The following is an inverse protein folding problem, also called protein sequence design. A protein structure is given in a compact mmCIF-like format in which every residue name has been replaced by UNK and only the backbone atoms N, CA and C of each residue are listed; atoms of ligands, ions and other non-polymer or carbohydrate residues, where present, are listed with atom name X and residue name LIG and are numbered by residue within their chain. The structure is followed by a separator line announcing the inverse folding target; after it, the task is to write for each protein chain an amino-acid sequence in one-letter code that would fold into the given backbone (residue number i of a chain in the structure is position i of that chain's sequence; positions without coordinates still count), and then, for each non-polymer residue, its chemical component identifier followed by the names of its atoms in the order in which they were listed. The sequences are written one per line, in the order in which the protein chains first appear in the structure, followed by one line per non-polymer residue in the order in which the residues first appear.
data_IF_267132012157
#
_entry.id   IF_267132012157
#
_cell.length_a   1.000
_cell.length_b   1.000
_cell.length_c   1.000
_cell.angle_alpha   90.00
_cell.angle_beta   90.00
_cell.angle_gamma   90.00
#
_symmetry.space_group_name_H-M   'P 1'
#
loop_
_entity.id
_entity.type
_entity.pdbx_description
1 polymer ?
#
# COMPACT_ATOMS: atom_id res chain seq x y z
N UNK A 1 9.92 29.03 -17.73
CA UNK A 1 9.69 27.64 -17.75
C UNK A 1 9.82 27.05 -16.37
N UNK A 2 10.73 27.04 -15.66
CA UNK A 2 10.96 26.55 -14.47
C UNK A 2 9.53 27.26 -13.61
N UNK A 3 9.44 28.39 -13.55
CA UNK A 3 8.23 28.82 -12.05
C UNK A 3 7.37 27.67 -12.53
N UNK A 4 6.52 27.61 -14.06
CA UNK A 4 5.42 26.81 -14.38
C UNK A 4 5.12 25.21 -14.00
N UNK A 5 6.73 24.59 -14.08
CA UNK A 5 7.24 23.68 -13.89
C UNK A 5 6.87 23.46 -12.46
N UNK A 6 7.27 24.57 -11.20
CA UNK A 6 7.61 24.27 -9.71
C UNK A 6 6.30 24.71 -9.77
N UNK A 7 5.34 25.23 -9.98
CA UNK A 7 3.99 25.49 -9.52
C UNK A 7 3.01 24.30 -9.88
N UNK A 8 3.36 23.01 -11.16
CA UNK A 8 2.45 22.17 -11.04
C UNK A 8 3.12 21.12 -10.37
N UNK A 9 4.59 20.90 -10.50
CA UNK A 9 4.76 19.59 -10.27
C UNK A 9 5.22 19.73 -8.12
N UNK A 10 5.23 21.06 -7.92
CA UNK A 10 5.78 21.41 -6.56
C UNK A 10 7.26 21.78 -6.96
N UNK A 11 7.72 22.23 -5.38
CA UNK A 11 9.45 21.89 -5.66
C UNK A 11 10.10 20.66 -5.06
N UNK A 12 11.13 20.34 -5.55
CA UNK A 12 11.80 19.45 -5.22
C UNK A 12 11.57 19.35 -3.66
N UNK A 13 11.50 17.94 -2.85
CA UNK A 13 11.35 18.07 -1.31
C UNK A 13 9.65 19.08 -0.73
N UNK A 14 9.44 19.66 -1.51
CA UNK A 14 7.97 20.35 -0.91
C UNK A 14 7.15 19.20 -0.68
N UNK A 15 6.94 18.44 -1.48
CA UNK A 15 6.01 17.09 -0.81
C UNK A 15 6.45 16.45 0.50
N UNK A 16 7.37 16.58 1.29
CA UNK A 16 7.71 16.17 2.12
C UNK A 16 7.95 17.29 3.86
N UNK A 17 6.99 17.75 3.13
CA UNK A 17 6.90 19.12 4.35
C UNK A 17 6.12 18.58 5.24
N UNK A 18 6.22 18.11 6.38
CA UNK A 18 4.85 17.94 7.50
C UNK A 18 4.11 19.17 7.94
N UNK A 19 4.43 20.48 7.52
CA UNK A 19 3.39 21.52 7.94
C UNK A 19 2.24 21.50 7.69
N UNK A 20 1.39 20.73 7.66
CA UNK A 20 0.15 20.53 8.25
C UNK A 20 -0.94 21.28 6.83
N UNK A 21 -0.49 21.68 5.41
CA UNK A 21 -0.89 22.26 4.72
C UNK A 21 -0.13 21.06 3.51
N UNK A 22 -1.35 20.33 3.13
CA UNK A 22 -0.81 19.55 2.14
C UNK A 22 -0.91 20.50 0.69
N UNK A 23 0.26 20.48 -0.28
CA UNK A 23 0.41 21.13 -1.43
C UNK A 23 -0.38 20.66 -2.36
N UNK A 24 -1.57 21.24 -3.14
CA UNK A 24 -2.19 20.56 -4.08
C UNK A 24 -1.86 20.55 -5.15
N UNK A 25 -0.39 20.43 -5.49
CA UNK A 25 0.69 20.80 -6.69
C UNK A 25 0.30 19.47 -7.35
N UNK A 26 0.54 18.68 -8.54
CA UNK A 26 0.37 17.11 -9.06
C UNK A 26 1.41 16.39 -8.18
N UNK A 27 2.67 16.88 -8.51
CA UNK A 27 3.79 16.38 -7.78
C UNK A 27 3.56 15.59 -6.45
N UNK A 28 2.78 16.71 -5.61
CA UNK A 28 2.12 16.40 -4.03
C UNK A 28 1.29 15.35 -4.17
N UNK A 29 0.36 15.40 -4.97
CA UNK A 29 -0.59 13.96 -5.33
C UNK A 29 -0.10 12.88 -5.83
N UNK A 30 0.50 12.50 -6.82
CA UNK A 30 1.26 11.96 -7.45
C UNK A 30 2.15 11.07 -6.22
N UNK A 31 2.95 11.82 -5.41
CA UNK A 31 3.70 11.02 -4.50
C UNK A 31 2.72 10.26 -3.05
N UNK A 32 1.53 11.12 -2.88
CA UNK A 32 0.69 10.64 -1.96
C UNK A 32 0.15 9.11 -1.98
N UNK A 33 0.05 9.58 -3.99
CA UNK A 33 -1.03 8.02 -4.97
C UNK A 33 0.30 6.59 -4.52
N UNK A 34 1.54 7.39 -4.88
CA UNK A 34 2.46 6.46 -4.55
C UNK A 34 2.86 5.73 -3.35
N UNK A 35 2.85 6.19 -2.16
CA UNK A 35 2.21 6.04 -0.47
C UNK A 35 1.24 5.05 -0.49
N UNK A 36 -0.06 5.11 -1.13
CA UNK A 36 -1.13 4.21 -1.19
C UNK A 36 -1.10 3.29 -1.74
N UNK A 37 0.28 3.50 -2.71
CA UNK A 37 0.19 1.96 -3.63
C UNK A 37 0.93 1.23 -2.96
N UNK A 38 2.02 1.90 -2.66
CA UNK A 38 2.92 1.21 -1.48
C UNK A 38 2.46 0.27 -0.25
N UNK A 39 1.54 0.98 0.70
CA UNK A 39 0.81 0.50 1.56
C UNK A 39 -0.45 -0.85 1.19
N UNK A 40 -0.87 -0.28 0.09
CA UNK A 40 -1.95 -1.39 -0.15
C UNK A 40 -1.28 -2.47 -0.81
N UNK A 41 -0.19 -2.31 -1.53
CA UNK A 41 0.90 -3.77 -1.69
C UNK A 41 1.27 -4.39 -0.68
N UNK A 42 1.96 -3.50 0.37
CA UNK A 42 2.56 -4.89 2.14
C UNK A 42 1.03 -5.72 2.25
N UNK A 43 -0.26 -4.55 2.58
CA UNK A 43 -1.48 -5.40 2.79
C UNK A 43 -2.04 -6.30 1.96
N UNK A 44 -1.68 -6.42 0.49
CA UNK A 44 -1.94 -7.89 -0.59
C UNK A 44 -0.89 -8.76 0.37
N UNK A 45 0.27 -8.56 0.23
CA UNK A 45 1.13 -9.45 0.83
C UNK A 45 0.50 -9.93 2.31
N UNK A 46 0.13 -9.12 3.25
CA UNK A 46 -0.41 -9.81 4.70
C UNK A 46 -1.51 -10.69 4.28
N UNK A 47 -2.53 -10.60 3.07
CA UNK A 47 -3.45 -10.81 2.91
C UNK A 47 -3.41 -12.44 2.04
N UNK A 48 -2.41 -12.22 1.74
CA UNK A 48 -1.85 -13.60 0.92
C UNK A 48 -1.30 -14.48 1.86
N UNK A 49 -0.93 -13.68 2.82
CA UNK A 49 0.14 -14.92 3.83
C UNK A 49 -0.91 -15.20 4.69
N UNK A 50 -1.54 -14.54 5.11
CA UNK A 50 -3.06 -15.18 6.20
C UNK A 50 -3.77 -16.23 5.30
N UNK A 51 -4.07 -16.10 3.49
CA UNK A 51 -4.99 -16.88 3.10
C UNK A 51 -3.87 -18.31 3.10
N UNK A 52 -3.03 -18.19 2.94
CA UNK A 52 -1.93 -19.68 2.63
C UNK A 52 -2.02 -20.41 3.95
N UNK A 53 -1.79 -19.84 5.26
CA UNK A 53 -2.31 -20.24 6.56
C UNK A 53 -3.69 -20.86 6.95
N UNK A 54 -4.37 -19.95 6.26
CA UNK A 54 -6.20 -20.46 6.33
C UNK A 54 -6.22 -22.03 5.52
N UNK A 55 -5.15 -21.89 4.25
CA UNK A 55 -5.77 -23.13 3.31
C UNK A 55 -4.67 -24.29 4.46
N UNK A 56 -3.44 -24.01 4.42
CA UNK A 56 -2.62 -25.03 5.72
C UNK A 56 -3.43 -25.69 6.02
N UNK A 57 -4.36 -24.89 7.39
CA UNK A 57 -5.33 -25.10 8.41
C UNK A 57 -6.32 -25.93 8.16
N UNK A 58 -7.14 -25.83 6.83
CA UNK A 58 -8.07 -26.49 6.00
C UNK A 58 -7.32 -28.11 5.51
N UNK A 59 -6.49 -27.83 5.19
CA UNK A 59 -5.50 -28.87 4.72
C UNK A 59 -5.18 -29.74 5.98
N UNK A 60 -4.65 -29.61 7.17
CA UNK A 60 -4.62 -30.06 8.75
C UNK A 60 -6.15 -30.51 8.63
N UNK A 61 -7.37 -30.05 9.07
CA UNK A 61 -7.99 -30.35 9.66
C UNK A 61 -9.20 -31.46 8.54
N UNK A 62 -8.59 -31.43 7.63
CA UNK A 62 -9.68 -32.46 6.49
C UNK A 62 -8.72 -33.62 6.48
N UNK A 63 -7.63 -33.92 7.06
CA UNK A 63 -6.79 -35.68 7.23
C UNK A 63 -7.36 -35.68 8.85
N UNK A 64 -7.76 -35.10 9.84
CA UNK A 64 -8.35 -35.69 10.96
C UNK A 64 -9.84 -36.21 10.84
N UNK A 65 -10.33 -36.14 10.10
CA UNK A 65 -11.82 -36.36 10.33
C UNK A 65 -12.18 -37.40 9.23
N UNK A 66 -10.81 -38.11 8.66
CA UNK A 66 -11.11 -39.90 8.04
C UNK A 66 -10.66 -40.28 9.07
N UNK A 67 -9.95 -40.41 9.74
CA UNK A 67 -9.47 -41.87 11.27
C UNK A 67 -10.47 -41.95 11.95
N UNK A 68 -11.63 -41.54 12.38
CA UNK A 68 -12.78 -41.69 12.85
C UNK A 68 -13.83 -41.95 12.35
N UNK A 69 -14.46 -42.88 11.35
CA UNK A 69 -15.38 -43.83 11.35
C UNK A 69 -15.15 -45.27 11.45
#
# INVERSE_FOLDING_TARGET
LQRRLDHTLGKPGSYLTEKGVKPMTIGARLFHMEQQMNTLDRKMDVVIASINVLIEKISSETGSNVEQD
#
